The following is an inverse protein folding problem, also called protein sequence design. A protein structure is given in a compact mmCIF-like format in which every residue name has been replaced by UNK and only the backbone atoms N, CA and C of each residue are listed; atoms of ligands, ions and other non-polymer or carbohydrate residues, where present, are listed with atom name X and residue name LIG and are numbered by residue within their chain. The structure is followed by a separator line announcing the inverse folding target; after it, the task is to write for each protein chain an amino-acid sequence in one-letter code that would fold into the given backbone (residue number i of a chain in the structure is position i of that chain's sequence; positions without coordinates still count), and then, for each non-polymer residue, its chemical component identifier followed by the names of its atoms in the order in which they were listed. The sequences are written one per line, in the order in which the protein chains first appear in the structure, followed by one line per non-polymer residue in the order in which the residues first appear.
data_IF_907252879635
#
_entry.id   IF_907252879635
#
_cell.length_a   1.000
_cell.length_b   1.000
_cell.length_c   1.000
_cell.angle_alpha   90.00
_cell.angle_beta   90.00
_cell.angle_gamma   90.00
#
_symmetry.space_group_name_H-M   'P 1'
#
loop_
_entity.id
_entity.type
_entity.pdbx_description
1 polymer ?
#
# COMPACT_ATOMS: atom_id res chain seq x y z
N UNK A 1 44.84 30.41 -19.74
CA UNK A 1 44.23 29.29 -19.72
C UNK A 1 43.62 28.88 -18.52
N UNK A 2 43.57 29.39 -17.34
CA UNK A 2 43.42 28.62 -16.11
C UNK A 2 42.61 27.64 -16.14
N UNK A 3 42.79 26.45 -16.17
CA UNK A 3 42.41 25.46 -15.70
C UNK A 3 41.81 25.64 -14.30
N UNK A 4 40.58 26.43 -14.26
CA UNK A 4 39.92 26.33 -12.92
C UNK A 4 39.67 25.00 -12.26
N UNK A 5 40.22 24.60 -10.91
CA UNK A 5 40.08 23.32 -10.60
C UNK A 5 38.83 23.50 -9.57
N UNK A 6 37.86 22.84 -10.42
CA UNK A 6 36.40 22.53 -9.59
C UNK A 6 37.04 21.71 -8.88
N UNK A 7 37.26 21.96 -7.30
CA UNK A 7 37.30 21.11 -6.30
C UNK A 7 35.64 20.89 -6.61
N UNK A 8 35.49 19.54 -6.35
CA UNK A 8 34.35 19.03 -6.29
C UNK A 8 33.39 19.62 -5.22
N UNK A 9 32.84 20.81 -5.23
CA UNK A 9 32.11 20.87 -4.02
C UNK A 9 31.24 20.49 -3.97
N UNK A 10 31.00 19.72 -2.03
CA UNK A 10 29.52 18.79 -2.00
C UNK A 10 28.24 19.56 -2.38
N UNK A 11 28.00 20.55 -2.32
CA UNK A 11 26.84 21.49 -2.83
C UNK A 11 26.85 20.83 -4.25
N UNK A 12 27.63 21.11 -5.23
CA UNK A 12 27.79 20.99 -6.53
C UNK A 12 27.71 19.38 -6.98
N UNK A 13 28.76 18.87 -6.39
CA UNK A 13 28.50 17.27 -6.78
C UNK A 13 26.87 16.58 -6.20
N UNK A 14 26.63 17.08 -5.08
CA UNK A 14 25.14 16.51 -4.78
C UNK A 14 23.73 17.30 -5.61
N UNK A 15 23.88 18.82 -6.08
CA UNK A 15 22.90 19.37 -6.66
C UNK A 15 22.55 18.28 -8.07
N UNK A 16 24.47 18.45 -8.53
CA UNK A 16 23.89 18.00 -9.89
C UNK A 16 23.91 16.37 -10.28
N UNK A 17 24.53 15.42 -9.03
CA UNK A 17 23.92 14.12 -8.90
C UNK A 17 23.13 13.85 -8.75
N UNK A 18 21.94 14.07 -7.50
CA UNK A 18 21.13 14.23 -7.19
C UNK A 18 19.58 14.09 -8.65
N UNK A 19 19.93 14.83 -9.34
CA UNK A 19 18.90 15.25 -10.57
C UNK A 19 19.18 13.88 -11.60
N UNK A 20 20.58 13.47 -11.70
CA UNK A 20 20.84 12.35 -12.77
C UNK A 20 20.53 11.39 -12.40
N UNK A 21 20.00 10.86 -10.87
CA UNK A 21 19.91 9.55 -10.39
C UNK A 21 18.61 9.25 -10.10
N UNK A 22 17.68 10.77 -9.69
CA UNK A 22 16.30 11.28 -9.61
C UNK A 22 15.62 10.78 -10.73
N UNK A 23 16.21 11.01 -11.99
CA UNK A 23 15.91 10.98 -13.70
C UNK A 23 16.09 8.92 -13.88
N UNK A 24 16.95 8.59 -13.25
CA UNK A 24 16.99 7.74 -13.60
C UNK A 24 16.10 6.48 -12.64
N UNK A 25 15.90 6.92 -11.25
CA UNK A 25 14.73 6.01 -10.29
C UNK A 25 13.62 6.31 -11.01
N UNK A 26 13.09 7.35 -11.47
CA UNK A 26 11.76 8.22 -12.03
C UNK A 26 11.73 7.38 -13.88
N UNK A 27 12.79 7.30 -14.57
CA UNK A 27 12.89 6.27 -15.56
C UNK A 27 12.21 4.94 -15.06
N UNK A 28 13.15 4.40 -13.81
CA UNK A 28 12.56 3.28 -13.44
C UNK A 28 11.06 2.82 -12.93
N UNK A 29 10.22 3.97 -12.66
CA UNK A 29 9.14 3.75 -11.99
C UNK A 29 8.15 4.26 -13.17
N UNK A 30 8.39 4.98 -14.19
CA UNK A 30 7.84 5.09 -15.74
C UNK A 30 7.86 3.89 -16.45
N UNK A 31 8.77 2.98 -16.32
CA UNK A 31 9.37 2.22 -17.33
C UNK A 31 8.51 1.17 -18.06
N UNK A 32 7.26 0.56 -16.85
CA UNK A 32 6.72 -0.30 -17.14
C UNK A 32 5.04 0.76 -17.59
N UNK A 33 4.97 1.99 -17.07
CA UNK A 33 3.88 2.74 -17.49
C UNK A 33 4.00 3.51 -18.86
N UNK A 34 5.08 3.91 -19.55
CA UNK A 34 5.64 4.66 -20.37
C UNK A 34 6.09 4.15 -21.97
N UNK A 35 5.59 2.65 -22.08
CA UNK A 35 5.14 2.30 -22.91
C UNK A 35 3.69 2.02 -23.25
N UNK A 36 3.07 3.43 -23.74
CA UNK A 36 1.77 3.37 -24.25
C UNK A 36 2.04 2.62 -25.44
N UNK A 37 1.40 1.45 -26.33
CA UNK A 37 1.64 0.92 -27.35
C UNK A 37 3.14 0.26 -27.97
N UNK A 38 3.18 -0.86 -27.50
CA UNK A 38 3.40 -1.87 -28.49
C UNK A 38 2.99 -2.92 -27.94
N UNK A 39 2.13 -3.88 -28.38
CA UNK A 39 1.25 -4.80 -27.96
C UNK A 39 2.49 -5.85 -27.24
N UNK A 40 1.95 -6.68 -26.56
CA UNK A 40 2.18 -7.98 -26.14
C UNK A 40 3.74 -8.18 -25.70
N UNK A 41 4.32 -7.87 -24.76
CA UNK A 41 5.36 -9.38 -23.88
C UNK A 41 5.15 -8.94 -22.37
N UNK A 42 4.23 -9.18 -21.91
CA UNK A 42 4.00 -9.50 -20.46
C UNK A 42 4.80 -10.92 -19.90
N UNK A 43 5.79 -10.81 -20.35
CA UNK A 43 7.38 -11.30 -19.99
C UNK A 43 8.07 -10.87 -18.59
N UNK A 44 6.96 -10.29 -17.84
CA UNK A 44 7.92 -10.73 -16.07
C UNK A 44 7.37 -12.35 -15.81
N UNK A 45 7.15 -13.06 -16.09
CA UNK A 45 7.21 -14.49 -15.67
C UNK A 45 7.43 -15.60 -16.97
N UNK A 46 8.96 -15.90 -17.64
CA UNK A 46 9.17 -16.60 -18.22
C UNK A 46 8.43 -18.22 -18.20
N UNK A 47 7.50 -18.86 -17.55
CA UNK A 47 7.40 -19.82 -17.16
C UNK A 47 5.84 -19.83 -17.99
N UNK A 48 5.19 -19.01 -18.54
CA UNK A 48 4.03 -18.83 -19.22
C UNK A 48 3.56 -18.48 -20.89
N UNK A 49 3.64 -20.12 -21.14
CA UNK A 49 3.13 -19.69 -22.95
C UNK A 49 2.24 -18.32 -23.30
N UNK A 50 2.19 -18.02 -24.39
CA UNK A 50 1.73 -16.92 -24.88
C UNK A 50 1.66 -16.85 -26.36
N UNK A 51 0.52 -17.44 -27.23
CA UNK A 51 -0.99 -17.78 -26.11
C UNK A 51 -1.14 -19.12 -25.81
N UNK A 52 -2.15 -18.93 -24.70
CA UNK A 52 -2.19 -20.46 -23.92
C UNK A 52 -3.11 -21.20 -25.07
N UNK A 53 -3.14 -22.43 -25.10
CA UNK A 53 -3.40 -23.51 -25.92
C UNK A 53 -4.84 -24.10 -25.42
N UNK A 54 -5.28 -23.66 -24.54
CA UNK A 54 -6.85 -23.52 -23.42
C UNK A 54 -7.18 -22.52 -22.75
N UNK A 55 -8.33 -22.10 -22.58
CA UNK A 55 -8.76 -20.78 -21.94
C UNK A 55 -8.76 -21.33 -20.50
N UNK A 56 -8.03 -20.08 -19.56
CA UNK A 56 -8.29 -20.71 -18.36
C UNK A 56 -8.95 -20.52 -17.34
N UNK A 57 -9.34 -21.46 -16.76
CA UNK A 57 -10.93 -21.95 -15.94
C UNK A 57 -10.28 -22.00 -14.33
N UNK A 58 -10.85 -21.18 -13.52
CA UNK A 58 -10.69 -21.01 -12.22
C UNK A 58 -11.56 -22.01 -11.47
N UNK A 59 -11.36 -23.22 -11.14
CA UNK A 59 -11.84 -24.58 -10.22
C UNK A 59 -11.70 -23.98 -8.37
N UNK A 60 -11.06 -23.55 -8.51
CA UNK A 60 -10.58 -23.55 -7.15
C UNK A 60 -10.32 -21.65 -6.36
N UNK A 61 -10.65 -21.20 -5.54
CA UNK A 61 -10.36 -19.51 -4.77
C UNK A 61 -10.22 -20.17 -3.47
N UNK A 62 -9.02 -19.61 -2.98
CA UNK A 62 -8.28 -19.30 -1.41
C UNK A 62 -8.87 -17.66 -1.46
N UNK A 63 -9.67 -17.48 -1.00
CA UNK A 63 -10.20 -16.26 0.01
C UNK A 63 -9.61 -16.17 1.66
N UNK A 64 -8.25 -15.34 1.57
CA UNK A 64 -7.74 -15.26 3.16
C UNK A 64 -8.59 -13.66 4.25
N UNK A 65 -9.35 -14.44 4.75
CA UNK A 65 -10.19 -13.31 5.66
C UNK A 65 -8.87 -12.76 6.79
N UNK A 66 -7.77 -12.20 7.11
CA UNK A 66 -7.18 -11.31 8.38
C UNK A 66 -8.07 -11.10 9.20
N UNK A 67 -8.66 -11.35 10.19
CA UNK A 67 -9.43 -10.91 11.36
C UNK A 67 -8.24 -9.97 11.78
N UNK A 68 -8.38 -8.62 12.28
CA UNK A 68 -7.85 -7.97 13.32
C UNK A 68 -6.88 -6.86 12.42
N UNK A 69 -6.49 -6.38 11.35
CA UNK A 69 -6.52 -5.55 10.47
C UNK A 69 -7.40 -4.18 10.59
N UNK A 70 -6.84 -2.59 10.86
CA UNK A 70 -8.18 -2.05 10.32
C UNK A 70 -7.98 -1.65 9.09
N UNK A 71 -9.60 -1.75 9.10
CA UNK A 71 -10.70 -1.96 7.53
C UNK A 71 -10.26 -0.67 6.87
N UNK A 72 -10.09 -0.22 5.63
CA UNK A 72 -10.02 0.90 5.02
C UNK A 72 -10.91 2.15 5.76
N UNK A 73 -12.16 1.87 6.07
CA UNK A 73 -12.61 2.84 6.49
C UNK A 73 -12.44 3.09 7.87
N UNK A 74 -11.98 2.35 8.46
CA UNK A 74 -11.07 2.44 10.09
C UNK A 74 -10.03 3.80 10.00
N UNK A 75 -9.43 3.70 8.74
CA UNK A 75 -7.86 4.18 8.76
C UNK A 75 -7.26 5.67 8.56
N UNK A 76 -8.65 6.41 7.78
CA UNK A 76 -8.72 7.93 7.48
C UNK A 76 -9.77 8.36 7.72
N UNK A 77 -10.51 7.74 8.19
CA UNK A 77 -12.31 8.28 8.52
C UNK A 77 -11.87 9.13 10.10
N UNK A 78 -12.26 10.75 10.15
CA UNK A 78 -12.13 11.43 11.52
C UNK A 78 -13.35 10.96 11.75
N UNK A 79 -13.07 10.44 13.29
CA UNK A 79 -14.70 10.10 14.06
C UNK A 79 -14.93 10.61 15.17
N UNK A 80 -15.68 12.08 15.11
CA UNK A 80 -16.11 12.76 16.21
C UNK A 80 -16.46 12.25 17.20
N UNK A 81 -17.71 11.37 17.05
CA UNK A 81 -18.43 10.68 18.21
C UNK A 81 -17.18 9.74 18.93
N UNK A 82 -16.43 9.01 18.22
CA UNK A 82 -15.78 7.65 18.98
C UNK A 82 -14.34 8.38 19.70
N UNK A 83 -14.04 9.58 18.86
CA UNK A 83 -13.18 10.55 20.32
C UNK A 83 -13.87 11.07 21.30
N UNK A 84 -15.09 11.48 21.19
CA UNK A 84 -15.98 11.75 22.87
C UNK A 84 -16.08 10.85 23.59
N UNK A 85 -16.37 9.51 22.90
CA UNK A 85 -16.50 8.25 23.77
C UNK A 85 -15.73 7.35 24.41
N UNK A 86 -14.41 7.56 23.77
CA UNK A 86 -12.44 7.57 24.16
C UNK A 86 -12.93 7.35 25.93
N UNK A 87 -12.67 5.88 26.11
CA UNK A 87 -11.96 5.95 27.55
C UNK A 87 -14.09 5.86 28.49
N UNK A 88 -14.91 5.73 27.52
CA UNK A 88 -16.00 5.51 28.07
C UNK A 88 -17.04 4.43 28.12
N UNK A 89 -17.60 3.74 28.70
CA UNK A 89 -17.93 2.03 28.58
C UNK A 89 -18.80 1.72 27.07
N UNK A 90 -18.51 1.18 26.80
CA UNK A 90 -19.18 0.59 25.37
C UNK A 90 -21.06 0.94 25.54
N UNK A 91 -21.70 1.05 24.71
CA UNK A 91 -23.14 1.45 24.65
C UNK A 91 -24.00 0.49 24.97
N UNK A 92 -25.02 -0.12 25.81
CA UNK A 92 -25.58 -1.52 25.54
C UNK A 92 -26.22 -1.61 24.14
N UNK A 93 -26.60 -0.49 23.28
CA UNK A 93 -27.11 -0.50 22.25
C UNK A 93 -26.28 -1.81 21.07
N UNK A 94 -24.98 -1.29 21.08
CA UNK A 94 -24.60 -2.44 20.87
C UNK A 94 -23.88 -3.73 21.11
N UNK A 95 -23.88 -3.62 22.32
CA UNK A 95 -23.99 -4.84 23.07
C UNK A 95 -24.27 -5.87 23.19
N UNK A 96 -26.47 -5.79 23.39
CA UNK A 96 -27.23 -6.19 23.63
C UNK A 96 -27.24 -7.51 22.62
N UNK A 97 -27.37 -8.41 22.39
CA UNK A 97 -27.79 -9.58 21.88
C UNK A 97 -26.78 -10.38 20.92
N UNK A 98 -25.64 -9.74 20.70
CA UNK A 98 -24.13 -10.03 20.00
C UNK A 98 -23.27 -11.45 20.36
N UNK A 99 -23.38 -12.32 19.75
CA UNK A 99 -22.51 -13.01 19.71
C UNK A 99 -21.22 -12.20 20.02
N UNK A 100 -20.66 -11.78 20.82
CA UNK A 100 -19.26 -11.34 20.39
C UNK A 100 -17.97 -12.32 21.74
N UNK A 101 -17.76 -13.25 21.06
CA UNK A 101 -17.10 -14.09 21.75
C UNK A 101 -15.80 -13.92 22.53
N UNK A 102 -15.33 -12.79 21.92
CA UNK A 102 -14.19 -12.23 22.84
C UNK A 102 -14.32 -11.23 24.35
N UNK A 103 -15.93 -11.30 24.26
CA UNK A 103 -16.07 -10.08 25.41
C UNK A 103 -16.61 -10.33 26.62
N UNK A 104 -16.95 -11.41 26.49
CA UNK A 104 -17.56 -12.63 27.90
C UNK A 104 -16.32 -12.00 29.04
N UNK A 105 -17.15 -11.23 30.39
CA UNK A 105 -15.99 -10.95 31.32
C UNK A 105 -15.34 -10.06 31.20
N UNK A 106 -15.04 -9.37 30.27
CA UNK A 106 -14.32 -7.92 30.28
C UNK A 106 -14.75 -6.82 30.35
N UNK A 107 -14.80 -5.65 31.21
CA UNK A 107 -15.26 -4.38 30.89
C UNK A 107 -14.78 -3.45 29.49
N UNK A 108 -15.81 -3.50 28.84
CA UNK A 108 -15.75 -2.88 27.26
C UNK A 108 -15.95 -1.02 27.66
N UNK A 109 -14.51 -0.45 26.46
CA UNK A 109 -14.36 0.68 26.84
C UNK A 109 -14.62 1.09 25.46
N UNK A 110 -15.02 2.47 25.06
CA UNK A 110 -14.81 2.83 23.20
C UNK A 110 -13.13 2.92 22.90
N UNK A 111 -12.52 2.73 22.20
CA UNK A 111 -11.19 3.17 21.84
C UNK A 111 -11.63 3.68 20.32
N UNK A 112 -10.85 5.36 20.35
CA UNK A 112 -10.87 5.94 19.07
C UNK A 112 -9.77 6.19 18.39
#
# INVERSE_FOLDING_TARGET
MSLQRTQLCRRSFLGTSACGLGMTALTSLLGDDAHAESATDVRRWNGLVSPRHVAPKAKRVIFLYMAGGPSHLETFDYRPQLAKLHGQPMPESFTKGQPIAQLQGKKLTCMA
#
